data_IF_653422484311
#
_entry.id   IF_653422484311
#
_cell.length_a   1.000
_cell.length_b   1.000
_cell.length_c   1.000
_cell.angle_alpha   90.00
_cell.angle_beta   90.00
_cell.angle_gamma   90.00
#
_symmetry.space_group_name_H-M   'P 1'
#
loop_
_entity.id
_entity.type
_entity.pdbx_description
1 polymer ?
#
# COMPACT_ATOMS: atom_id res chain seq x y z
N UNK A 1 10.69 16.60 3.63
CA UNK A 1 9.32 17.15 3.95
C UNK A 1 9.34 16.25 4.94
N UNK A 2 8.25 16.88 5.75
CA UNK A 2 7.31 15.91 6.98
C UNK A 2 6.16 17.08 6.90
N UNK A 3 4.89 16.34 7.27
CA UNK A 3 3.52 17.06 6.92
C UNK A 3 2.55 15.93 8.14
N UNK A 4 2.37 16.80 9.16
CA UNK A 4 1.45 15.99 10.25
C UNK A 4 -0.05 16.20 9.88
N UNK A 5 -1.48 15.45 10.12
CA UNK A 5 -2.53 15.79 10.00
C UNK A 5 -2.98 16.15 11.43
N UNK A 6 -4.21 17.13 11.19
CA UNK A 6 -5.44 16.61 12.54
C UNK A 6 -6.26 15.84 12.52
N UNK A 7 -6.73 15.57 11.19
CA UNK A 7 -8.02 14.65 10.64
C UNK A 7 -7.67 13.77 9.65
N UNK A 8 -9.25 12.96 9.41
CA UNK A 8 -9.17 11.58 8.54
C UNK A 8 -9.12 12.72 7.03
N UNK A 9 -8.10 12.45 6.09
CA UNK A 9 -7.93 13.06 4.90
C UNK A 9 -6.98 12.31 3.85
N UNK A 10 -6.85 13.08 2.32
CA UNK A 10 -6.19 12.72 1.74
C UNK A 10 -4.94 13.62 1.24
N UNK A 11 -3.79 13.15 0.75
CA UNK A 11 -3.25 14.26 0.55
C UNK A 11 -3.19 14.90 -0.91
N UNK A 12 -2.73 16.07 -0.95
CA UNK A 12 -3.11 16.74 -2.18
C UNK A 12 -2.60 16.02 -3.66
N UNK A 13 -1.22 16.19 -3.77
CA UNK A 13 -0.27 15.70 -4.70
C UNK A 13 -0.56 13.74 -4.71
N UNK A 14 -0.20 13.60 -5.39
CA UNK A 14 0.33 11.99 -5.84
C UNK A 14 1.07 12.00 -5.06
N UNK A 15 1.18 10.48 -4.37
CA UNK A 15 0.27 9.16 -4.89
C UNK A 15 -1.07 9.66 -3.85
N UNK A 16 -1.09 10.56 -3.06
CA UNK A 16 -2.78 10.97 -2.83
C UNK A 16 -2.85 10.24 -1.15
N UNK A 17 -2.13 9.48 -0.71
CA UNK A 17 -2.27 8.36 0.27
C UNK A 17 -3.61 9.22 1.56
N UNK A 18 -3.88 8.14 1.96
CA UNK A 18 -5.16 8.44 2.88
C UNK A 18 -4.66 8.63 4.05
N UNK A 19 -4.55 9.85 5.51
CA UNK A 19 -3.92 9.51 6.66
C UNK A 19 -5.03 10.02 7.16
N UNK A 20 -4.55 10.16 8.51
CA UNK A 20 -5.59 10.19 9.86
C UNK A 20 -4.67 10.86 11.05
N UNK A 21 -5.13 11.30 12.14
CA UNK A 21 -5.07 12.11 12.92
C UNK A 21 -3.33 11.45 13.64
N UNK A 22 -3.33 10.53 13.54
CA UNK A 22 -2.21 9.04 13.79
C UNK A 22 -1.13 9.09 12.78
N UNK A 23 -1.11 9.61 12.21
CA UNK A 23 -0.26 9.79 11.19
C UNK A 23 0.56 10.96 10.55
N UNK A 24 1.45 11.05 10.23
CA UNK A 24 2.38 11.99 9.64
C UNK A 24 3.16 11.39 8.43
N UNK A 25 3.29 12.11 6.90
CA UNK A 25 3.48 11.68 5.71
C UNK A 25 5.00 12.53 6.13
N UNK A 26 6.26 11.60 5.46
CA UNK A 26 7.32 11.88 4.84
C UNK A 26 7.58 12.03 3.72
N UNK A 27 8.37 12.94 3.43
CA UNK A 27 8.44 12.87 1.56
C UNK A 27 9.86 13.04 1.66
N UNK A 28 10.62 12.15 0.91
CA UNK A 28 11.83 11.58 0.52
C UNK A 28 12.25 12.24 -0.62
N UNK A 29 13.24 13.21 -1.23
CA UNK A 29 12.89 14.03 -2.43
C UNK A 29 14.89 13.73 -2.78
N UNK A 30 15.20 13.37 -4.20
CA UNK A 30 16.44 13.78 -4.52
C UNK A 30 15.98 14.44 -5.77
N UNK A 31 17.09 15.22 -6.19
CA UNK A 31 16.75 16.79 -7.32
C UNK A 31 18.39 17.12 -7.33
N UNK A 32 18.51 17.01 -8.85
CA UNK A 32 19.74 17.59 -9.50
C UNK A 32 20.62 16.62 -9.02
N UNK A 33 20.66 15.65 -8.68
CA UNK A 33 21.89 14.34 -8.60
C UNK A 33 22.13 13.85 -9.82
N UNK A 34 23.76 13.88 -10.40
CA UNK A 34 24.23 13.42 -11.39
C UNK A 34 24.50 11.65 -10.99
N UNK A 35 23.92 11.12 -12.14
CA UNK A 35 23.99 9.57 -11.88
C UNK A 35 25.51 9.28 -12.12
N UNK A 36 25.69 8.12 -11.51
CA UNK A 36 27.68 7.27 -11.78
C UNK A 36 27.53 6.88 -12.97
N UNK A 37 26.62 6.94 -13.43
CA UNK A 37 26.51 5.98 -14.81
C UNK A 37 24.65 5.33 -15.50
N UNK A 38 24.86 5.14 -16.79
CA UNK A 38 23.65 4.99 -17.60
C UNK A 38 23.00 3.80 -16.37
N UNK A 39 21.57 3.72 -16.80
CA UNK A 39 20.82 2.89 -16.32
C UNK A 39 20.80 2.94 -14.59
N UNK A 40 21.72 3.83 -13.89
CA UNK A 40 21.98 4.05 -12.46
C UNK A 40 20.57 3.89 -11.85
N UNK A 41 20.25 3.53 -10.39
CA UNK A 41 19.30 3.31 -10.01
C UNK A 41 19.19 4.03 -8.34
N UNK A 42 18.34 4.35 -7.59
CA UNK A 42 18.33 5.02 -6.69
C UNK A 42 18.15 4.01 -5.71
N UNK A 43 18.24 3.71 -4.43
CA UNK A 43 18.16 2.96 -3.22
C UNK A 43 17.80 4.34 -1.87
N UNK A 44 16.96 3.77 -1.19
CA UNK A 44 16.88 3.91 0.17
C UNK A 44 16.67 3.13 0.76
N UNK A 45 17.73 2.91 2.20
CA UNK A 45 17.63 2.13 2.95
C UNK A 45 16.90 2.53 4.22
N UNK A 46 16.22 2.11 4.54
CA UNK A 46 15.10 2.25 5.98
C UNK A 46 15.48 1.05 7.08
N UNK A 47 15.39 1.43 7.90
CA UNK A 47 15.96 0.58 9.32
C UNK A 47 15.22 0.98 10.29
N UNK A 48 13.94 0.00 11.04
CA UNK A 48 13.20 0.31 11.83
C UNK A 48 14.14 -0.18 13.18
N UNK A 49 13.48 0.16 14.36
CA UNK A 49 13.62 -0.53 16.21
C UNK A 49 12.80 -0.80 16.50
N UNK A 50 12.41 -1.84 16.97
CA UNK A 50 11.80 -2.82 17.82
C UNK A 50 11.97 -3.22 19.14
N UNK A 51 10.63 -2.36 20.19
CA UNK A 51 11.43 -3.10 21.42
C UNK A 51 11.10 -4.95 21.80
N UNK A 52 11.65 -4.98 22.95
CA UNK A 52 10.75 -6.51 23.57
C UNK A 52 9.56 -6.68 22.98
N UNK A 53 8.90 -8.48 22.17
CA UNK A 53 8.33 -8.50 22.60
C UNK A 53 7.04 -7.70 21.16
N UNK A 54 7.76 -6.77 20.26
CA UNK A 54 7.29 -6.55 19.24
C UNK A 54 8.21 -7.21 18.06
N UNK A 55 7.68 -7.47 17.03
CA UNK A 55 8.24 -8.05 15.86
C UNK A 55 7.60 -7.17 14.44
N UNK A 56 8.92 -6.88 13.52
CA UNK A 56 8.38 -6.06 12.26
C UNK A 56 8.15 -7.09 10.98
N UNK A 57 6.88 -6.50 10.26
CA UNK A 57 6.26 -7.65 9.09
C UNK A 57 6.02 -6.63 8.09
N UNK A 58 6.89 -7.00 6.53
CA UNK A 58 5.66 -6.61 6.09
C UNK A 58 5.22 -7.09 4.74
N UNK A 59 3.95 -6.25 4.72
CA UNK A 59 2.72 -6.74 4.32
C UNK A 59 2.30 -5.96 2.63
N UNK A 60 1.89 -6.68 1.50
CA UNK A 60 1.41 -5.89 0.94
C UNK A 60 0.75 -6.25 0.56
N UNK A 61 -0.53 -5.33 -0.01
CA UNK A 61 -2.14 -5.24 -0.32
C UNK A 61 -2.31 -4.81 -1.40
N UNK A 62 -2.64 -5.74 -2.19
CA UNK A 62 -3.45 -5.45 -3.83
C UNK A 62 -5.18 -5.11 -3.60
N UNK A 63 -4.97 -3.72 -4.21
CA UNK A 63 -6.54 -3.30 -4.48
C UNK A 63 -6.65 -3.93 -6.19
N UNK A 64 -8.29 -3.74 -6.50
CA UNK A 64 -8.61 -3.54 -8.13
C UNK A 64 -8.50 -1.97 -8.19
N UNK A 65 -8.89 -0.88 -7.30
CA UNK A 65 -9.26 0.34 -7.26
C UNK A 65 -8.22 1.10 -6.96
N UNK A 66 -8.37 2.31 -8.36
CA UNK A 66 -7.07 3.14 -8.06
C UNK A 66 -7.22 4.65 -8.43
N UNK A 67 -8.45 4.74 -8.17
CA UNK A 67 -9.30 5.79 -8.31
C UNK A 67 -8.38 7.38 -7.72
N UNK A 68 -7.72 6.85 -6.40
CA UNK A 68 -6.91 7.90 -5.80
C UNK A 68 -5.01 8.22 -6.26
N UNK A 69 -5.01 7.34 -7.35
CA UNK A 69 -3.56 6.87 -7.92
C UNK A 69 -3.77 6.09 -8.92
N UNK A 70 -4.07 6.58 -10.26
CA UNK A 70 -4.34 5.91 -11.20
C UNK A 70 -3.24 4.88 -11.14
N UNK A 71 -3.23 3.68 -11.88
CA UNK A 71 -2.39 2.70 -12.48
C UNK A 71 -1.27 1.90 -11.24
N UNK A 72 -1.87 2.43 -10.16
CA UNK A 72 -0.80 1.63 -8.40
C UNK A 72 -1.77 1.31 -8.16
N UNK A 73 -1.65 -0.54 -8.21
CA UNK A 73 -2.77 -0.86 -7.54
C UNK A 73 -2.28 -1.81 -5.80
N UNK A 74 -1.01 -1.55 -5.50
CA UNK A 74 -0.49 -2.13 -4.96
C UNK A 74 0.38 -1.11 -3.36
N UNK A 75 -0.47 -1.46 -2.50
CA UNK A 75 0.22 -0.58 -0.97
C UNK A 75 1.08 -1.47 -0.59
N UNK A 76 1.77 -0.84 0.25
CA UNK A 76 3.04 -1.76 1.11
C UNK A 76 2.87 -1.48 2.41
N UNK A 77 3.18 -1.72 3.42
CA UNK A 77 2.89 -1.68 4.70
C UNK A 77 3.75 -2.63 5.82
N UNK A 78 5.02 -1.74 5.97
CA UNK A 78 5.76 -1.90 7.03
C UNK A 78 5.28 -2.10 8.62
N UNK A 79 4.61 -3.13 9.61
CA UNK A 79 3.81 -3.16 10.76
C UNK A 79 4.92 -3.58 11.90
N UNK A 80 4.27 -3.00 12.76
CA UNK A 80 5.17 -3.38 14.11
C UNK A 80 3.65 -3.99 14.67
N UNK A 81 4.01 -5.18 14.97
CA UNK A 81 3.40 -5.71 15.45
C UNK A 81 3.81 -6.51 17.20
N UNK A 82 2.93 -6.91 17.89
CA UNK A 82 2.58 -7.54 19.26
C UNK A 82 2.90 -8.76 18.79
N UNK A 83 3.64 -9.52 19.02
CA UNK A 83 4.17 -10.66 19.62
C UNK A 83 3.15 -12.23 20.23
N UNK A 84 2.22 -11.34 21.23
CA UNK A 84 1.59 -11.64 21.72
C UNK A 84 -0.18 -11.68 21.63
N UNK A 85 -0.49 -10.11 21.04
CA UNK A 85 -1.80 -9.76 20.89
C UNK A 85 -2.13 -9.70 19.15
N UNK A 86 -1.22 -9.65 18.49
CA UNK A 86 -1.32 -9.57 16.60
C UNK A 86 -1.64 -8.15 16.77
N UNK A 87 -1.65 -7.07 17.85
CA UNK A 87 -2.34 -5.58 17.83
C UNK A 87 -0.55 -4.96 16.52
N UNK A 88 -1.69 -4.18 16.36
CA UNK A 88 -0.74 -3.29 15.44
C UNK A 88 -0.50 -2.01 15.90
N UNK A 89 0.99 -1.98 16.41
CA UNK A 89 1.38 -1.31 17.29
C UNK A 89 1.97 0.32 16.40
N UNK A 90 2.51 0.21 15.04
CA UNK A 90 2.75 1.38 14.50
C UNK A 90 3.10 0.63 13.08
N UNK A 91 3.15 1.55 12.36
CA UNK A 91 3.12 1.42 10.71
C UNK A 91 4.18 2.23 9.58
N UNK A 92 4.56 1.65 8.85
CA UNK A 92 4.82 2.59 8.03
C UNK A 92 4.32 1.90 6.27
N UNK A 93 3.73 3.02 5.94
CA UNK A 93 2.93 2.89 4.68
C UNK A 93 3.22 3.57 3.04
N UNK A 94 3.52 3.05 2.46
CA UNK A 94 3.74 3.77 0.66
C UNK A 94 2.76 3.01 -0.27
N UNK A 95 2.63 3.52 -1.06
CA UNK A 95 2.41 3.10 -2.85
C UNK A 95 3.66 2.47 -3.38
N UNK A 96 3.29 1.60 -4.05
CA UNK A 96 4.64 0.92 -5.03
C UNK A 96 4.93 2.16 -6.04
N UNK A 97 5.12 3.08 -5.82
CA UNK A 97 5.29 3.72 -6.97
C UNK A 97 6.00 4.95 -6.33
N UNK A 98 7.13 6.60 -6.50
CA UNK A 98 7.58 7.10 -6.64
C UNK A 98 7.62 8.37 -7.95
N UNK A 99 7.33 9.51 -7.63
CA UNK A 99 7.34 10.57 -8.83
C UNK A 99 8.43 11.12 -9.48
N UNK A 100 8.32 11.07 -11.01
CA UNK A 100 9.97 11.72 -11.26
C UNK A 100 9.22 13.47 -11.48
N UNK A 101 8.47 14.21 -10.97
CA UNK A 101 8.08 15.14 -11.05
C UNK A 101 8.08 16.33 -9.95
N UNK A 102 8.40 17.72 -9.47
CA UNK A 102 7.30 18.18 -8.90
C UNK A 102 5.74 18.70 -8.55
N UNK A 103 5.46 18.43 -9.83
CA UNK A 103 4.13 18.50 -9.55
C UNK A 103 3.65 17.10 -10.77
N UNK A 104 3.33 15.83 -9.47
CA UNK A 104 3.54 14.56 -9.96
C UNK A 104 2.08 14.34 -10.93
N UNK A 105 2.75 13.79 -12.01
CA UNK A 105 1.32 13.09 -13.05
C UNK A 105 1.38 11.71 -13.04
N UNK A 106 0.55 11.02 -14.01
CA UNK A 106 0.44 9.60 -14.10
C UNK A 106 1.82 9.21 -14.44
N UNK A 107 2.07 10.02 -15.67
CA UNK A 107 2.99 9.74 -16.80
C UNK A 107 4.20 9.98 -15.76
N UNK A 108 4.25 10.36 -14.46
CA UNK A 108 5.70 10.73 -14.22
C UNK A 108 6.14 9.49 -13.15
N UNK A 109 5.16 8.43 -13.04
CA UNK A 109 5.45 7.47 -12.46
C UNK A 109 6.29 6.79 -12.33
N UNK A 110 7.44 6.49 -11.29
CA UNK A 110 8.87 5.96 -10.84
C UNK A 110 8.14 4.21 -10.49
N UNK A 111 8.46 3.09 -10.87
CA UNK A 111 8.32 1.98 -10.05
C UNK A 111 9.14 1.94 -8.79
N UNK A 112 8.36 1.36 -7.82
CA UNK A 112 8.87 1.60 -6.21
C UNK A 112 8.78 0.07 -5.82
N UNK A 113 10.34 -0.55 -5.39
CA UNK A 113 10.39 -2.43 -4.59
C UNK A 113 10.75 -2.11 -4.01
N UNK A 114 10.29 -2.88 -2.55
CA UNK A 114 10.75 -3.24 -1.52
C UNK A 114 11.44 -4.49 -1.77
N UNK A 115 12.51 -4.75 -1.31
CA UNK A 115 13.24 -6.13 -0.71
C UNK A 115 12.60 -6.55 0.73
N UNK A 116 13.16 -7.58 0.72
CA UNK A 116 13.32 -8.44 1.99
C UNK A 116 13.50 -7.85 3.17
N UNK A 117 12.44 -8.10 4.26
CA UNK A 117 12.86 -7.77 5.54
C UNK A 117 13.69 -8.38 6.26
N UNK A 118 15.36 -7.68 6.67
CA UNK A 118 16.04 -8.47 7.43
C UNK A 118 16.20 -7.86 8.27
N UNK A 119 16.85 -9.21 9.63
CA UNK A 119 17.75 -8.42 10.46
C UNK A 119 18.54 -7.61 10.28
N UNK A 120 19.29 -6.21 11.36
CA UNK A 120 20.11 -5.71 10.37
C UNK A 120 20.87 -5.98 12.34
N UNK A 121 22.40 -6.52 11.89
CA UNK A 121 23.32 -6.86 12.64
C UNK A 121 24.49 -5.77 13.07
N UNK A 122 23.84 -4.01 12.63
CA UNK A 122 25.09 -3.25 12.78
C UNK A 122 24.97 -2.25 14.18
N UNK A 123 26.06 -1.81 14.20
CA UNK A 123 26.08 -0.95 15.18
C UNK A 123 26.09 0.08 14.67
N UNK A 124 24.82 0.62 15.11
CA UNK A 124 24.35 2.32 15.23
C UNK A 124 25.63 3.27 15.63
N UNK A 125 25.71 4.52 14.83
CA UNK A 125 26.83 5.08 15.72
C UNK A 125 26.06 5.57 17.11
N UNK A 126 27.37 6.04 17.72
CA UNK A 126 26.54 6.19 18.99
C UNK A 126 25.85 7.62 19.34
N UNK A 127 25.88 8.31 18.69
CA UNK A 127 25.61 9.65 18.53
C UNK A 127 24.09 9.89 17.51
N UNK A 128 23.14 8.72 17.68
CA UNK A 128 22.16 8.74 17.04
C UNK A 128 20.82 9.30 18.03
N UNK A 129 20.16 10.03 17.99
CA UNK A 129 18.66 10.34 18.05
C UNK A 129 18.15 8.84 18.84
N UNK A 130 18.45 7.22 17.67
CA UNK A 130 18.04 6.12 18.56
C UNK A 130 18.38 6.12 19.92
N UNK A 131 20.08 6.15 20.04
CA UNK A 131 20.66 5.67 20.85
C UNK A 131 20.19 6.33 22.26
N UNK A 132 19.98 7.73 22.11
CA UNK A 132 19.48 8.73 22.60
C UNK A 132 18.02 8.28 23.65
N UNK A 133 17.32 7.57 22.82
CA UNK A 133 15.99 7.54 22.98
C UNK A 133 16.00 6.19 23.77
N UNK A 134 16.39 5.07 23.19
CA UNK A 134 16.39 3.55 23.29
C UNK A 134 17.37 3.43 25.00
N UNK A 135 18.85 4.16 24.63
CA UNK A 135 19.76 4.01 25.53
C UNK A 135 20.91 2.49 25.53
N UNK A 136 20.93 1.85 26.68
CA UNK A 136 21.55 0.71 26.89
C UNK A 136 20.50 -0.56 26.38
N UNK A 137 19.22 0.05 25.96
CA UNK A 137 17.95 -1.20 25.48
C UNK A 137 18.17 -1.85 23.96
N UNK A 138 19.29 -1.14 23.57
CA UNK A 138 19.12 -0.87 21.90
C UNK A 138 20.16 -2.30 21.89
N UNK A 139 21.21 -2.51 22.53
CA UNK A 139 22.05 -3.89 22.16
C UNK A 139 21.58 -5.24 23.01
N UNK A 140 20.61 -4.46 23.80
CA UNK A 140 20.00 -5.79 24.91
C UNK A 140 18.96 -6.47 24.68
N UNK A 141 17.62 -5.55 24.46
CA UNK A 141 16.66 -6.26 23.98
C UNK A 141 15.71 -5.62 23.55
N UNK A 142 16.10 -4.59 22.22
CA UNK A 142 15.83 -4.42 21.04
C UNK A 142 16.25 -5.30 19.73
N UNK A 143 15.22 -4.94 18.79
CA UNK A 143 16.17 -5.58 17.40
C UNK A 143 15.87 -4.90 16.48
N UNK A 144 16.65 -4.89 15.65
CA UNK A 144 16.79 -3.49 14.56
C UNK A 144 16.91 -4.54 13.33
N UNK A 145 15.64 -3.88 12.30
CA UNK A 145 15.62 -4.89 11.10
C UNK A 145 15.34 -3.15 9.88
N UNK A 146 16.26 -3.61 9.03
CA UNK A 146 16.39 -2.92 8.02
C UNK A 146 15.52 -3.68 6.31
N UNK A 147 14.94 -2.76 5.67
CA UNK A 147 14.40 -3.13 4.07
C UNK A 147 15.36 -2.09 2.99
N UNK A 148 15.46 -2.62 1.73
CA UNK A 148 15.57 -1.68 1.02
C UNK A 148 14.86 -1.45 -0.05
N UNK A 149 14.65 -0.52 -0.48
CA UNK A 149 13.47 0.18 -1.15
C UNK A 149 14.36 0.77 -2.63
N UNK A 150 14.46 -0.23 -3.56
CA UNK A 150 14.48 0.60 -5.07
C UNK A 150 13.83 1.27 -5.83
N UNK A 151 13.65 2.03 -6.52
CA UNK A 151 13.50 3.02 -7.13
C UNK A 151 13.83 2.94 -9.03
N UNK A 152 12.80 2.69 -10.07
CA UNK A 152 13.08 2.47 -10.91
C UNK A 152 12.71 0.86 -12.06
N UNK A 153 11.94 1.19 -13.23
CA UNK A 153 11.19 -0.02 -13.70
C UNK A 153 12.12 -0.48 -14.65
N UNK A 154 11.45 -1.54 -15.51
CA UNK A 154 12.03 -1.39 -16.82
C UNK A 154 12.37 -1.12 -17.76
N UNK A 155 11.56 0.33 -17.81
CA UNK A 155 11.91 1.28 -18.68
C UNK A 155 12.61 2.65 -17.93
N UNK A 156 13.49 2.56 -16.67
CA UNK A 156 15.15 2.63 -16.88
C UNK A 156 15.09 4.33 -16.18
N UNK A 157 14.66 4.93 -17.02
CA UNK A 157 15.23 6.66 -17.27
C UNK A 157 14.58 8.03 -16.84
N UNK A 158 13.25 7.21 -16.04
CA UNK A 158 12.55 8.41 -15.66
C UNK A 158 13.80 9.58 -14.84
N UNK A 159 14.13 9.32 -13.99
CA UNK A 159 15.01 9.85 -13.20
C UNK A 159 16.26 10.53 -13.90
N UNK A 160 16.80 9.79 -14.99
CA UNK A 160 17.95 10.12 -15.87
C UNK A 160 17.24 11.31 -17.05
N UNK A 161 16.40 11.30 -17.44
CA UNK A 161 15.90 12.46 -17.71
C UNK A 161 15.67 13.43 -17.14
N UNK A 162 14.79 13.49 -15.77
CA UNK A 162 14.33 14.71 -14.85
C UNK A 162 14.81 15.17 -13.82
N UNK A 163 15.96 14.44 -13.56
CA UNK A 163 17.03 14.57 -12.45
C UNK A 163 15.84 15.07 -11.26
N UNK A 164 15.04 14.18 -10.83
CA UNK A 164 13.76 14.52 -9.58
C UNK A 164 13.43 13.16 -9.86
N UNK A 165 13.65 12.70 -8.20
CA UNK A 165 12.45 11.52 -7.24
C UNK A 165 11.84 12.44 -6.15
N UNK A 166 10.46 11.55 -5.93
CA UNK A 166 10.01 12.41 -4.92
C UNK A 166 9.61 10.83 -4.67
N UNK A 167 9.61 10.43 -3.40
CA UNK A 167 8.70 9.41 -2.78
C UNK A 167 7.64 9.25 -1.56
N UNK A 168 6.48 9.42 -1.56
CA UNK A 168 5.89 9.44 -0.18
C UNK A 168 5.95 8.68 0.92
N UNK A 169 5.61 8.46 2.13
CA UNK A 169 5.61 7.66 3.12
C UNK A 169 4.70 7.94 4.16
N UNK A 170 3.90 7.01 4.42
CA UNK A 170 2.91 7.51 5.82
C UNK A 170 3.41 6.91 6.72
N UNK A 171 4.08 7.44 8.09
CA UNK A 171 4.19 7.05 9.27
C UNK A 171 3.33 6.93 10.27
N UNK A 172 3.35 6.45 11.48
CA UNK A 172 1.72 6.46 12.53
C UNK A 172 1.74 5.05 13.18
N UNK A 173 0.77 5.51 14.65
CA UNK A 173 0.45 4.27 15.33
C UNK A 173 -0.78 3.96 15.01
N UNK A 174 -0.97 2.77 15.57
CA UNK A 174 -1.89 1.91 15.69
C UNK A 174 -2.37 1.11 14.11
N UNK A 175 -3.48 1.14 13.59
CA UNK A 175 -3.92 0.57 12.30
C UNK A 175 -3.46 1.17 11.34
N UNK A 176 -2.99 0.76 9.98
CA UNK A 176 -2.72 1.80 9.03
C UNK A 176 -4.35 2.37 8.05
N UNK A 177 -4.30 3.24 7.70
CA UNK A 177 -5.87 3.43 6.93
C UNK A 177 -5.76 2.64 5.51
N UNK A 178 -6.62 1.90 5.41
CA UNK A 178 -7.23 1.48 4.43
C UNK A 178 -7.99 2.35 2.96
N UNK A 179 -7.98 2.11 1.75
CA UNK A 179 -9.04 2.68 0.39
C UNK A 179 -9.72 1.25 1.21
N UNK A 180 -10.92 1.87 0.88
CA UNK A 180 -12.35 1.34 0.03
C UNK A 180 -12.55 1.23 -1.03
N UNK A 181 -13.58 0.58 -1.64
CA UNK A 181 -13.87 0.51 -3.21
C UNK A 181 -14.76 2.29 -3.62
N UNK A 182 -14.33 2.39 -4.26
CA UNK A 182 -14.92 3.60 -5.07
C UNK A 182 -17.04 3.07 -5.50
N UNK A 183 -17.49 4.16 -5.40
CA UNK A 183 -18.41 3.41 -5.71
C UNK A 183 -18.99 3.70 -7.48
N UNK A 184 -17.74 3.79 -8.30
CA UNK A 184 -17.32 2.96 -9.71
C UNK A 184 -17.30 2.04 -9.72
N UNK A 185 -16.12 0.98 -8.97
CA UNK A 185 -15.56 0.19 -9.12
C UNK A 185 -17.16 -1.15 -8.51
N UNK A 186 -17.43 -0.37 -7.28
CA UNK A 186 -19.04 -0.87 -6.78
C UNK A 186 -20.04 -1.59 -7.68
N UNK A 187 -20.37 0.06 -8.45
CA UNK A 187 -21.60 -0.06 -9.26
C UNK A 187 -21.14 -0.92 -10.47
N UNK A 188 -19.97 -1.18 -11.20
CA UNK A 188 -19.70 -2.24 -12.11
C UNK A 188 -19.76 -3.34 -11.85
N UNK A 189 -19.21 -4.02 -10.55
CA UNK A 189 -19.14 -5.03 -9.78
C UNK A 189 -20.60 -5.43 -9.56
N UNK A 190 -21.44 -4.48 -9.49
CA UNK A 190 -22.88 -4.62 -9.08
C UNK A 190 -23.78 -5.05 -10.52
N UNK A 191 -23.55 -4.27 -11.88
CA UNK A 191 -24.36 -4.69 -13.00
C UNK A 191 -23.35 -5.82 -13.50
N UNK A 192 -22.21 -6.35 -13.11
CA UNK A 192 -21.50 -7.49 -13.81
C UNK A 192 -21.99 -8.80 -13.24
N UNK A 193 -22.14 -8.70 -11.95
CA UNK A 193 -22.45 -10.13 -11.47
C UNK A 193 -24.43 -9.93 -11.00
N UNK A 194 -24.78 -8.68 -11.02
CA UNK A 194 -26.16 -8.80 -10.66
C UNK A 194 -27.21 -8.86 -12.05
N UNK A 195 -26.45 -8.68 -13.37
CA UNK A 195 -27.15 -9.27 -14.35
C UNK A 195 -26.96 -10.49 -14.56
N UNK A 196 -26.47 -11.16 -14.68
CA UNK A 196 -26.26 -12.99 -14.59
C UNK A 196 -27.14 -13.44 -13.55
N UNK A 197 -26.91 -13.09 -12.65
CA UNK A 197 -27.75 -13.59 -11.67
C UNK A 197 -29.49 -13.21 -11.78
N UNK A 198 -29.65 -12.14 -11.77
CA UNK A 198 -30.97 -11.93 -12.33
C UNK A 198 -31.63 -12.63 -13.31
N UNK A 199 -30.80 -12.93 -14.30
CA UNK A 199 -31.51 -13.61 -15.75
C UNK A 199 -31.27 -15.43 -15.04
N UNK A 200 -30.82 -15.87 -14.33
CA UNK A 200 -30.89 -16.96 -13.81
C UNK A 200 -31.81 -17.38 -13.15
N UNK A 201 -32.54 -16.78 -12.07
CA UNK A 201 -33.39 -16.56 -11.17
C UNK A 201 -34.66 -16.02 -12.24
N UNK A 202 -34.65 -15.39 -13.27
CA UNK A 202 -36.05 -15.18 -13.76
C UNK A 202 -35.93 -16.24 -14.59
N UNK A 203 -34.80 -17.09 -15.52
CA UNK A 203 -35.16 -18.36 -16.40
C UNK A 203 -35.64 -19.57 -15.44
N UNK A 204 -34.91 -19.47 -14.32
CA UNK A 204 -35.86 -20.46 -13.64
C UNK A 204 -37.06 -20.48 -12.61
N UNK A 205 -37.28 -19.38 -12.54
CA UNK A 205 -38.89 -19.19 -12.03
C UNK A 205 -39.76 -19.45 -13.53
N UNK A 206 -39.30 -18.66 -14.61
CA UNK A 206 -40.10 -19.10 -15.99
C UNK A 206 -40.40 -20.81 -16.17
N UNK A 207 -38.96 -21.34 -16.09
CA UNK A 207 -39.12 -23.01 -15.96
C UNK A 207 -39.66 -23.90 -15.02
N UNK A 208 -39.48 -23.29 -14.02
CA UNK A 208 -41.01 -24.00 -12.80
C UNK A 208 -42.11 -23.58 -12.82
N UNK A 209 -42.23 -22.64 -13.59
CA UNK A 209 -43.99 -22.35 -13.60
C UNK A 209 -44.39 -22.87 -15.20
N UNK A 210 -43.59 -22.71 -16.46
CA UNK A 210 -44.16 -23.73 -17.04
C UNK A 210 -44.21 -25.29 -16.81
N UNK A 211 -42.73 -25.67 -16.27
CA UNK A 211 -43.39 -26.81 -15.76
C UNK A 211 -44.82 -27.73 -14.71
N UNK A 212 -45.16 -26.64 -14.13
CA UNK A 212 -46.56 -26.58 -13.43
C UNK A 212 -47.24 -26.60 -13.80
N UNK A 213 -47.46 -25.70 -15.28
CA UNK A 213 -48.36 -25.85 -16.43
C UNK A 213 -48.96 -27.04 -16.88
N UNK A 214 -47.45 -27.69 -17.18
CA UNK A 214 -47.66 -28.76 -18.25
C UNK A 214 -47.92 -30.10 -17.43
N UNK A 215 -48.43 -30.26 -15.97
CA UNK A 215 -48.61 -31.16 -14.89
C UNK A 215 -49.43 -30.88 -14.85
N UNK A 216 -50.77 -30.30 -14.63
CA UNK A 216 -52.01 -29.28 -14.39
C UNK A 216 -53.02 -29.42 -16.03
N UNK A 217 -52.26 -29.77 -17.22
CA UNK A 217 -52.83 -30.42 -18.18
C UNK A 217 -52.76 -31.99 -18.31
N UNK A 218 -52.32 -32.98 -17.39
CA UNK A 218 -52.32 -34.14 -17.55
C UNK A 218 -54.06 -34.63 -17.01
N UNK A 219 -54.73 -35.17 -17.90
CA UNK A 219 -56.37 -35.66 -17.63
C UNK A 219 -55.59 -37.51 -17.40
N UNK A 220 -55.87 -37.80 -16.51
CA UNK A 220 -55.70 -39.38 -16.18
C UNK A 220 -56.68 -40.41 -17.01
N UNK A 221 -55.69 -40.83 -17.61
CA UNK A 221 -56.17 -42.05 -18.64
C UNK A 221 -57.15 -43.41 -17.45
N UNK A 222 -58.52 -42.61 -17.59
CA UNK A 222 -59.16 -43.94 -17.29
C UNK A 222 -60.31 -44.92 -18.19
#
# INVERSE_FOLDING_TARGET
QVTAFESRGRAAPLPRLLHTADSSQLEFLVAGVAPRGNGSRFLLQLATVEAAGAARRLRSQRSIDDEYTPSIFQVLSLLAESQNSSSTLGFLQWKATAYGSPSPRREDGIQCRAGELQVANWTLPLATVIQAYFGDSLGSSCTISALNVSFGGEEGEVYQEKRYLSWSVLLGFGEPPRDTFSPLVISIAAVALGTPLAVLLLGTCVLLLARRRRYSEYEPIN
#
